data_IF_923135574190
#
_entry.id   IF_923135574190
#
_cell.length_a   1.000
_cell.length_b   1.000
_cell.length_c   1.000
_cell.angle_alpha   90.00
_cell.angle_beta   90.00
_cell.angle_gamma   90.00
#
_symmetry.space_group_name_H-M   'P 1'
#
loop_
_entity.id
_entity.type
_entity.pdbx_description
1 polymer ?
#
# COMPACT_ATOMS: atom_id res chain seq x y z
N UNK A 1 15.95 17.39 -1.34
CA UNK A 1 16.60 16.38 -2.77
C UNK A 1 16.06 15.11 -2.30
N UNK A 2 15.48 13.91 -2.97
CA UNK A 2 14.99 12.79 -2.48
C UNK A 2 15.74 11.69 -3.50
N UNK A 3 16.59 10.90 -2.59
CA UNK A 3 17.76 9.66 -3.51
C UNK A 3 16.90 8.59 -3.74
N UNK A 4 16.44 8.19 -5.07
CA UNK A 4 15.98 6.87 -5.16
C UNK A 4 16.77 5.29 -5.27
N UNK A 5 16.50 4.57 -4.68
CA UNK A 5 17.36 3.28 -4.74
C UNK A 5 16.32 2.00 -5.33
N UNK A 6 16.72 1.32 -6.15
CA UNK A 6 16.08 0.38 -6.79
C UNK A 6 17.32 -0.68 -7.02
N UNK A 7 17.14 -2.22 -6.25
CA UNK A 7 17.57 -3.19 -5.53
C UNK A 7 18.99 -2.93 -5.18
N UNK A 8 18.92 -1.84 -4.43
CA UNK A 8 20.80 -1.39 -3.80
C UNK A 8 21.43 -0.49 -4.77
N UNK A 9 21.00 0.18 -6.00
CA UNK A 9 21.45 0.58 -7.29
C UNK A 9 20.71 2.38 -6.72
N UNK A 10 21.43 3.37 -6.55
CA UNK A 10 20.76 4.12 -7.05
C UNK A 10 20.38 4.68 -8.18
N UNK A 11 19.15 5.25 -8.19
CA UNK A 11 18.76 5.15 -9.81
C UNK A 11 19.21 6.86 -9.60
N UNK A 12 20.06 7.13 -10.48
CA UNK A 12 20.27 8.91 -10.88
C UNK A 12 19.85 9.07 -12.03
N UNK A 13 19.21 10.33 -11.63
CA UNK A 13 18.41 11.15 -13.19
C UNK A 13 16.99 11.39 -13.31
N UNK A 14 16.62 10.40 -12.42
CA UNK A 14 14.89 10.21 -12.46
C UNK A 14 14.18 11.56 -11.69
N UNK A 15 13.71 12.11 -11.95
CA UNK A 15 13.16 13.07 -11.32
C UNK A 15 11.77 12.79 -11.35
N UNK A 16 11.55 11.82 -10.59
CA UNK A 16 9.75 11.56 -10.39
C UNK A 16 9.12 12.85 -9.60
N UNK A 17 8.14 12.96 -10.49
CA UNK A 17 7.08 14.10 -10.19
C UNK A 17 5.83 13.20 -9.49
N UNK A 18 5.21 13.68 -8.52
CA UNK A 18 4.20 12.73 -7.71
C UNK A 18 3.31 11.92 -8.33
N UNK A 19 2.80 12.60 -9.46
CA UNK A 19 1.78 12.44 -10.64
C UNK A 19 2.28 10.95 -11.48
N UNK A 20 4.00 11.05 -11.28
CA UNK A 20 4.40 9.77 -11.98
C UNK A 20 4.31 8.57 -11.28
N UNK A 21 4.19 8.28 -9.99
CA UNK A 21 3.96 7.62 -8.85
C UNK A 21 2.96 6.91 -8.51
N UNK A 22 1.38 7.88 -8.93
CA UNK A 22 -0.10 8.40 -8.60
C UNK A 22 -0.70 9.04 -9.55
N UNK A 23 -1.46 8.10 -10.03
CA UNK A 23 -2.42 9.20 -10.80
C UNK A 23 -3.35 9.50 -10.33
N UNK A 24 -3.36 10.72 -9.93
CA UNK A 24 -4.70 11.74 -9.26
C UNK A 24 -5.87 11.52 -9.95
N UNK A 25 -6.42 10.75 -9.36
CA UNK A 25 -7.93 10.09 -10.25
C UNK A 25 -8.93 11.05 -8.90
N UNK A 26 -9.07 12.18 -9.72
CA UNK A 26 -10.50 13.22 -8.61
C UNK A 26 -11.50 12.16 -8.99
N UNK A 27 -12.54 11.96 -8.03
CA UNK A 27 -13.58 11.37 -8.57
C UNK A 27 -14.06 9.80 -7.45
N UNK A 28 -13.05 9.14 -6.66
CA UNK A 28 -13.49 8.41 -5.73
C UNK A 28 -13.90 8.76 -4.52
N UNK A 29 -15.11 8.68 -4.45
CA UNK A 29 -15.81 9.11 -2.95
C UNK A 29 -16.04 8.14 -2.18
N UNK A 30 -14.87 7.22 -2.46
CA UNK A 30 -14.93 5.81 -1.77
C UNK A 30 -13.37 5.40 -2.03
N UNK A 31 -12.80 4.83 -1.26
CA UNK A 31 -11.53 4.39 -0.37
C UNK A 31 -10.89 3.55 -1.83
N UNK A 32 -9.33 3.70 -2.48
CA UNK A 32 -8.96 2.90 -3.14
C UNK A 32 -9.15 1.51 -2.68
N UNK A 33 -8.89 1.05 -2.06
CA UNK A 33 -9.31 -0.06 -1.24
C UNK A 33 -10.45 -1.20 -1.98
N UNK A 34 -11.62 -0.42 -1.75
CA UNK A 34 -12.92 -0.78 -2.54
C UNK A 34 -12.83 -1.60 -4.11
N UNK A 35 -11.87 -0.68 -4.99
CA UNK A 35 -11.54 -1.14 -6.29
C UNK A 35 -9.96 -1.54 -6.48
N UNK A 36 -9.38 -2.36 -6.15
CA UNK A 36 -7.81 -2.79 -6.35
C UNK A 36 -8.27 -4.17 -6.96
N UNK A 37 -7.85 -4.22 -8.47
CA UNK A 37 -7.80 -5.17 -8.94
C UNK A 37 -7.15 -6.10 -8.12
N UNK A 38 -6.78 -7.58 -8.63
CA UNK A 38 -6.56 -8.73 -8.42
C UNK A 38 -4.63 -8.51 -9.08
N UNK A 39 -4.80 -7.83 -10.37
CA UNK A 39 -4.07 -7.41 -11.04
C UNK A 39 -3.01 -6.50 -10.58
N UNK A 40 -3.67 -5.23 -9.44
CA UNK A 40 -3.02 -4.19 -9.64
C UNK A 40 -2.44 -4.35 -8.19
N UNK A 41 -2.96 -5.71 -7.06
CA UNK A 41 -2.67 -6.09 -5.60
C UNK A 41 -1.15 -7.18 -5.81
N UNK A 42 -1.01 -7.77 -6.99
CA UNK A 42 -0.29 -8.90 -7.29
C UNK A 42 1.37 -8.36 -7.79
N UNK A 43 2.17 -8.21 -6.31
CA UNK A 43 3.56 -8.36 -6.77
C UNK A 43 3.72 -9.56 -7.25
N UNK A 44 4.65 -10.00 -8.43
CA UNK A 44 4.72 -11.36 -8.63
C UNK A 44 6.18 -10.90 -8.49
N UNK A 45 6.46 -12.06 -6.88
CA UNK A 45 7.74 -12.00 -6.44
C UNK A 45 9.01 -12.73 -6.95
N UNK A 46 8.27 -13.63 -7.69
CA UNK A 46 8.92 -15.29 -8.48
C UNK A 46 8.74 -16.06 -7.64
N UNK A 47 8.34 -16.22 -6.34
CA UNK A 47 7.36 -17.36 -5.19
C UNK A 47 6.93 -18.24 -6.10
N UNK A 48 6.37 -19.01 -5.60
CA UNK A 48 5.57 -20.00 -5.88
C UNK A 48 4.00 -20.10 -6.22
N UNK A 49 3.73 -19.94 -6.94
CA UNK A 49 2.34 -19.04 -6.60
C UNK A 49 1.06 -20.06 -5.59
N UNK A 50 1.64 -21.24 -5.40
CA UNK A 50 1.27 -22.36 -4.50
C UNK A 50 1.25 -21.90 -3.09
N UNK A 51 1.47 -20.37 -2.61
CA UNK A 51 1.74 -19.74 -1.14
C UNK A 51 0.11 -19.37 -1.10
N UNK A 52 -0.67 -20.08 -0.16
CA UNK A 52 -1.63 -20.05 0.19
C UNK A 52 -2.49 -18.36 1.05
N UNK A 53 -1.03 -17.83 1.67
CA UNK A 53 -1.42 -17.00 2.67
C UNK A 53 -0.51 -15.70 1.55
N UNK A 54 -1.75 -14.91 1.71
CA UNK A 54 -1.50 -13.25 0.99
C UNK A 54 -1.85 -12.28 1.86
N UNK A 55 -1.04 -11.11 2.40
CA UNK A 55 -0.84 -10.32 3.03
C UNK A 55 -1.06 -9.28 1.79
N UNK A 56 -1.88 -8.22 2.61
CA UNK A 56 -2.51 -6.87 1.84
C UNK A 56 -2.60 -5.46 2.98
N UNK A 57 -1.52 -5.14 2.32
CA UNK A 57 -1.67 -3.51 3.19
C UNK A 57 -2.16 -2.03 2.32
N UNK A 58 -2.21 -1.50 3.19
CA UNK A 58 -2.92 0.02 2.64
C UNK A 58 -2.56 1.35 3.38
N UNK A 59 -2.40 2.30 3.03
CA UNK A 59 -2.45 3.20 3.69
C UNK A 59 -3.10 4.53 2.61
N UNK A 60 -4.24 5.42 3.35
CA UNK A 60 -5.52 5.83 2.73
C UNK A 60 -5.08 7.55 3.43
N UNK A 61 -5.37 8.78 2.44
CA UNK A 61 -5.98 9.93 2.90
C UNK A 61 -7.30 10.39 2.08
N UNK A 62 -7.87 10.65 2.89
CA UNK A 62 -9.10 11.47 2.46
C UNK A 62 -9.26 12.97 3.30
N UNK A 63 -9.79 13.91 2.25
CA UNK A 63 -10.56 15.00 3.45
C UNK A 63 -11.21 14.84 5.08
N UNK A 64 -11.47 13.70 4.85
CA UNK A 64 -11.60 13.27 6.53
C UNK A 64 -10.53 12.43 7.65
N UNK A 65 -9.42 12.74 6.94
CA UNK A 65 -8.21 12.17 7.80
C UNK A 65 -7.56 11.04 7.18
N UNK A 66 -6.96 10.25 7.89
CA UNK A 66 -5.81 9.61 7.33
C UNK A 66 -5.95 8.02 7.89
N UNK A 67 -5.89 7.12 7.45
CA UNK A 67 -6.49 5.56 7.71
C UNK A 67 -4.95 4.70 7.36
N UNK A 68 -4.74 3.57 7.85
CA UNK A 68 -3.85 2.70 7.97
C UNK A 68 -4.69 0.80 7.96
N UNK A 69 -4.37 0.07 7.08
CA UNK A 69 -5.14 -1.18 7.44
C UNK A 69 -4.02 -2.74 6.47
N UNK A 70 -4.13 -3.40 7.19
CA UNK A 70 -3.72 -4.90 6.42
C UNK A 70 -4.88 -5.96 6.85
N UNK A 71 -4.67 -6.86 5.73
CA UNK A 71 -5.55 -8.09 6.37
C UNK A 71 -5.12 -8.96 5.57
N UNK A 72 -5.03 -10.03 6.07
CA UNK A 72 -4.42 -11.46 5.36
C UNK A 72 -5.37 -12.58 5.50
N UNK A 73 -5.00 -13.05 4.14
CA UNK A 73 -6.30 -14.20 3.30
C UNK A 73 -5.25 -15.67 3.24
N UNK A 74 -6.11 -16.55 3.76
CA UNK A 74 -5.28 -17.88 3.71
C UNK A 74 -6.62 -18.63 2.80
N UNK A 75 -6.31 -19.19 1.83
CA UNK A 75 -7.03 -19.75 0.95
C UNK A 75 -8.09 -19.12 0.54
N UNK A 76 -8.25 -18.26 0.18
CA UNK A 76 -9.47 -17.12 0.17
C UNK A 76 -9.94 -17.06 1.07
N UNK A 77 -10.05 -17.04 1.90
CA UNK A 77 -10.41 -16.90 3.55
C UNK A 77 -9.53 -15.75 4.50
N UNK A 78 -10.68 -14.39 4.89
CA UNK A 78 -9.69 -13.50 5.17
C UNK A 78 -9.60 -14.24 6.83
N UNK A 79 -8.31 -14.07 7.35
CA UNK A 79 -7.97 -14.62 8.63
C UNK A 79 -7.61 -13.53 9.89
N UNK A 80 -6.99 -12.83 9.34
CA UNK A 80 -6.89 -11.36 10.03
C UNK A 80 -6.59 -10.02 9.31
N UNK A 81 -7.40 -9.26 10.18
CA UNK A 81 -7.22 -7.71 9.62
C UNK A 81 -7.21 -6.74 10.84
N UNK A 82 -6.65 -5.97 10.31
CA UNK A 82 -6.67 -4.46 11.78
C UNK A 82 -6.81 -3.10 10.40
N UNK A 83 -7.31 -2.45 11.14
CA UNK A 83 -7.22 -0.80 10.87
C UNK A 83 -7.42 0.18 12.05
N UNK A 84 -6.48 0.76 11.46
CA UNK A 84 -6.99 2.71 12.72
C UNK A 84 -6.75 3.67 12.00
N UNK A 85 -7.26 4.55 12.78
CA UNK A 85 -6.73 6.22 12.12
C UNK A 85 -5.87 6.70 12.51
N UNK A 86 -5.01 7.50 11.65
CA UNK A 86 -3.79 8.28 11.98
C UNK A 86 -4.19 9.75 12.60
N UNK A 87 -3.00 10.18 12.68
CA UNK A 87 -3.50 12.18 12.61
C UNK A 87 -3.27 12.86 11.12
N UNK A 88 -4.01 13.55 10.99
CA UNK A 88 -4.54 14.58 9.52
C UNK A 88 -3.03 14.53 9.25
N UNK A 89 -2.22 15.20 9.97
CA UNK A 89 -0.62 15.38 9.56
C UNK A 89 -0.02 14.42 9.41
N UNK A 90 -0.08 12.76 8.98
CA UNK A 90 0.10 11.95 8.83
C UNK A 90 0.45 11.96 7.16
N UNK A 91 1.54 11.24 6.67
CA UNK A 91 1.44 10.94 5.05
C UNK A 91 1.03 9.92 4.85
N UNK A 92 1.17 9.14 3.95
CA UNK A 92 0.16 7.98 3.14
C UNK A 92 1.34 7.25 3.15
N UNK A 93 2.55 7.41 3.05
CA UNK A 93 3.71 6.42 2.95
C UNK A 93 3.74 6.08 4.82
N UNK A 94 3.67 6.96 5.71
CA UNK A 94 3.78 6.58 7.09
C UNK A 94 2.48 5.61 7.48
N UNK A 95 1.49 5.58 6.97
CA UNK A 95 0.05 5.16 7.28
C UNK A 95 0.49 3.49 6.40
N UNK A 96 1.30 3.23 5.15
CA UNK A 96 1.10 1.89 4.95
C UNK A 96 2.78 0.99 5.81
N UNK A 97 3.79 2.55 5.89
CA UNK A 97 4.89 1.85 6.58
C UNK A 97 4.15 0.84 8.02
N UNK A 98 2.66 1.68 8.74
CA UNK A 98 2.22 1.12 9.73
C UNK A 98 1.72 -0.07 9.92
N UNK A 99 0.95 -0.29 8.68
CA UNK A 99 -0.15 -1.14 7.91
C UNK A 99 0.82 -2.26 8.10
N UNK A 100 2.44 -2.33 7.65
CA UNK A 100 3.33 -3.20 7.20
C UNK A 100 3.84 -3.55 8.63
N UNK A 101 4.33 -2.71 9.47
CA UNK A 101 4.13 -3.06 10.70
C UNK A 101 3.39 -3.62 11.87
N UNK A 102 2.46 -3.60 11.56
CA UNK A 102 1.21 -4.35 12.57
C UNK A 102 1.09 -5.66 12.04
N UNK A 103 1.36 -5.69 10.37
CA UNK A 103 0.83 -7.03 9.88
C UNK A 103 2.18 -8.48 10.35
N UNK A 104 3.43 -8.10 10.73
CA UNK A 104 4.20 -8.77 10.78
C UNK A 104 4.75 -9.34 12.56
N UNK A 105 3.68 -8.25 13.37
CA UNK A 105 3.45 -8.20 14.69
C UNK A 105 2.87 -9.80 15.56
#
# INVERSE_FOLDING_TARGET
MTVLYRLRRQINDIIIQPDDLERRKVGWSRHPSNYLTQEQLRLEDGGNADNHIRLFTDGSKTPNGMGAAFYVMEDGVITHRWSTKLRDENTVFQAEILALKEAIQ
#
